data_IF_004926872962
#
_entry.id   IF_004926872962
#
_cell.length_a   1.000
_cell.length_b   1.000
_cell.length_c   1.000
_cell.angle_alpha   90.00
_cell.angle_beta   90.00
_cell.angle_gamma   90.00
#
_symmetry.space_group_name_H-M   'P 1'
#
loop_
_entity.id
_entity.type
_entity.pdbx_description
1 polymer ?
#
# COMPACT_ATOMS: atom_id res chain seq x y z
N UNK A 1 23.88 -5.91 18.99
CA UNK A 1 22.72 -5.97 19.17
C UNK A 1 21.79 -4.90 18.16
N UNK A 2 20.71 -5.41 18.11
CA UNK A 2 20.29 -4.14 17.24
C UNK A 2 18.97 -3.62 18.13
N UNK A 3 19.09 -2.10 18.07
CA UNK A 3 18.75 -1.02 18.79
C UNK A 3 17.99 -0.15 17.47
N UNK A 4 16.66 -0.10 18.21
CA UNK A 4 15.70 0.80 17.63
C UNK A 4 15.55 1.85 18.24
N UNK A 5 15.76 3.27 17.99
CA UNK A 5 15.75 4.56 18.43
C UNK A 5 15.10 5.18 17.76
N UNK A 6 14.65 5.23 16.91
CA UNK A 6 13.96 6.22 16.00
C UNK A 6 13.44 4.93 15.18
N UNK A 7 11.71 5.29 15.13
CA UNK A 7 10.58 4.40 14.81
C UNK A 7 11.01 4.32 12.88
N UNK A 8 11.35 5.29 12.46
CA UNK A 8 11.74 5.44 10.88
C UNK A 8 12.70 4.19 10.97
N UNK A 9 13.54 3.95 11.65
CA UNK A 9 14.62 2.89 11.35
C UNK A 9 14.29 1.75 10.98
N UNK A 10 13.18 1.67 11.28
CA UNK A 10 12.64 -0.28 11.08
C UNK A 10 11.33 -0.26 10.29
N UNK A 11 11.62 -0.89 9.68
CA UNK A 11 10.96 -1.06 8.03
C UNK A 11 9.68 -2.55 8.66
N UNK A 12 9.94 -3.05 10.26
CA UNK A 12 9.14 -4.38 10.02
C UNK A 12 9.34 -5.79 9.57
N UNK A 13 10.09 -5.89 9.17
CA UNK A 13 10.43 -7.15 8.14
C UNK A 13 10.64 -8.31 8.70
N UNK A 14 11.34 -8.51 9.64
CA UNK A 14 11.82 -9.44 11.13
C UNK A 14 12.74 -10.36 11.10
N UNK A 15 13.79 -9.60 9.87
CA UNK A 15 14.21 -10.35 9.52
C UNK A 15 15.59 -10.47 10.84
N UNK A 16 15.90 -9.94 11.34
CA UNK A 16 16.26 -9.87 12.44
C UNK A 16 15.74 -11.22 13.57
N UNK A 17 14.73 -10.97 13.64
CA UNK A 17 14.11 -12.13 14.74
C UNK A 17 14.10 -13.19 14.03
N UNK A 18 14.27 -13.65 12.32
CA UNK A 18 14.30 -14.76 11.89
C UNK A 18 15.57 -15.52 11.41
N UNK A 19 16.86 -14.38 11.82
CA UNK A 19 17.76 -14.57 11.39
C UNK A 19 18.88 -14.76 13.01
N UNK A 20 18.15 -14.67 14.30
CA UNK A 20 18.99 -15.04 15.45
C UNK A 20 19.34 -16.30 15.66
N UNK A 21 20.42 -16.57 16.19
CA UNK A 21 20.79 -18.16 16.11
C UNK A 21 20.09 -18.42 17.75
N UNK A 22 20.06 -17.03 18.71
CA UNK A 22 19.76 -17.16 19.92
C UNK A 22 18.07 -17.39 20.46
N UNK A 23 17.18 -16.93 19.40
CA UNK A 23 16.12 -16.46 19.52
C UNK A 23 15.79 -16.05 20.57
N UNK A 24 16.28 -14.41 20.74
CA UNK A 24 16.34 -13.67 21.82
C UNK A 24 15.89 -12.75 20.93
N UNK A 25 15.05 -12.45 19.83
CA UNK A 25 14.53 -11.03 19.30
C UNK A 25 13.05 -11.81 19.17
N UNK A 26 12.24 -10.82 19.70
CA UNK A 26 10.47 -11.17 19.58
C UNK A 26 9.82 -9.37 18.54
N UNK A 27 9.12 -10.04 17.77
CA UNK A 27 8.67 -8.43 17.60
C UNK A 27 7.22 -7.88 18.79
N UNK A 28 7.55 -6.43 18.84
CA UNK A 28 6.53 -6.39 20.00
C UNK A 28 5.75 -5.21 19.26
N UNK A 29 4.59 -5.41 19.61
CA UNK A 29 3.68 -4.08 18.85
C UNK A 29 3.53 -2.78 19.72
N UNK A 30 3.97 -1.73 19.37
CA UNK A 30 4.01 -0.45 19.90
C UNK A 30 2.33 0.23 20.11
N UNK A 31 2.59 1.34 20.77
CA UNK A 31 0.96 1.87 20.74
C UNK A 31 0.14 2.70 19.48
N UNK A 32 1.11 2.12 17.94
CA UNK A 32 0.33 2.72 17.03
C UNK A 32 -0.17 1.59 16.05
N UNK A 33 0.21 0.10 16.93
CA UNK A 33 0.08 -1.12 16.27
C UNK A 33 0.88 -1.61 15.11
N UNK A 34 2.22 -1.07 15.29
CA UNK A 34 3.51 -1.52 14.56
C UNK A 34 4.04 -2.34 15.51
N UNK A 35 4.81 -3.60 14.67
CA UNK A 35 5.67 -4.28 15.16
C UNK A 35 6.95 -3.46 15.09
N UNK A 36 7.92 -4.06 16.86
CA UNK A 36 9.51 -3.57 16.63
C UNK A 36 10.00 -4.29 16.74
N UNK A 37 11.08 -5.01 16.32
CA UNK A 37 12.40 -5.81 17.06
C UNK A 37 12.24 -5.45 19.03
N UNK A 38 12.26 -6.43 19.70
CA UNK A 38 12.70 -6.35 21.72
C UNK A 38 13.82 -7.41 21.60
N UNK A 39 14.71 -7.26 22.23
CA UNK A 39 16.06 -7.99 22.43
C UNK A 39 16.23 -8.64 24.07
N UNK A 40 15.60 -9.68 23.99
CA UNK A 40 16.10 -10.21 25.68
C UNK A 40 18.13 -10.44 25.75
N UNK A 41 18.48 -8.99 26.45
CA UNK A 41 19.63 -8.81 26.63
C UNK A 41 20.45 -9.80 27.06
N UNK A 42 20.15 -10.89 28.32
CA UNK A 42 20.74 -12.11 28.95
C UNK A 42 20.48 -12.94 27.75
N UNK A 43 19.87 -13.27 27.05
CA UNK A 43 20.29 -14.28 26.04
C UNK A 43 21.15 -14.04 24.96
N UNK A 44 21.42 -13.11 24.70
CA UNK A 44 21.97 -12.21 23.27
C UNK A 44 23.70 -12.31 23.86
N UNK A 45 24.18 -13.14 22.52
CA UNK A 45 25.64 -13.47 22.59
C UNK A 45 26.16 -12.38 21.90
N UNK A 46 25.95 -11.02 21.75
CA UNK A 46 26.11 -10.02 20.65
C UNK A 46 26.52 -10.46 19.07
N UNK A 47 26.31 -11.25 18.90
CA UNK A 47 26.92 -11.53 17.54
C UNK A 47 26.72 -11.37 16.54
N UNK A 48 26.01 -9.77 16.78
CA UNK A 48 25.92 -8.61 14.97
C UNK A 48 25.18 -8.85 14.01
N UNK A 49 24.49 -10.18 14.27
CA UNK A 49 23.68 -10.81 13.15
C UNK A 49 22.41 -10.23 13.11
N UNK A 50 22.21 -9.52 13.74
CA UNK A 50 20.92 -8.71 13.48
C UNK A 50 20.80 -7.84 12.81
N UNK A 51 21.93 -6.94 13.15
CA UNK A 51 22.22 -5.50 12.20
C UNK A 51 22.96 -5.87 11.34
N UNK A 52 23.73 -6.70 10.73
CA UNK A 52 24.13 -7.70 9.28
C UNK A 52 23.11 -7.66 8.12
N UNK A 53 21.68 -8.03 8.88
CA UNK A 53 20.89 -8.59 8.22
C UNK A 53 19.70 -7.37 7.91
N UNK A 54 19.62 -6.51 8.34
CA UNK A 54 18.90 -5.37 8.38
C UNK A 54 18.87 -4.62 7.30
N UNK A 55 17.83 -4.54 6.38
CA UNK A 55 17.80 -4.07 5.13
C UNK A 55 17.67 -2.38 5.53
N UNK A 56 17.59 -1.77 6.94
CA UNK A 56 17.64 -0.32 7.26
C UNK A 56 18.46 0.18 7.34
N UNK A 57 19.37 -0.85 8.08
CA UNK A 57 21.07 -0.33 8.21
C UNK A 57 22.02 -0.93 7.15
N UNK A 58 21.72 -1.60 6.09
CA UNK A 58 22.24 -1.92 5.43
C UNK A 58 21.72 -1.72 3.42
N UNK A 59 21.43 -0.54 3.29
CA UNK A 59 20.94 -0.06 2.40
C UNK A 59 21.57 -0.93 1.27
N UNK A 60 20.85 -1.10 -0.12
CA UNK A 60 21.50 -1.68 -1.23
C UNK A 60 21.19 -0.45 -1.96
N UNK A 61 22.14 -0.31 -2.98
CA UNK A 61 22.60 0.56 -4.34
C UNK A 61 20.90 0.94 -4.99
N UNK A 62 20.75 2.12 -5.25
CA UNK A 62 19.67 2.48 -6.59
C UNK A 62 20.07 1.68 -7.85
N UNK A 63 18.67 0.63 -8.37
CA UNK A 63 18.60 0.05 -9.49
C UNK A 63 17.69 0.50 -10.47
N UNK A 64 18.09 0.69 -11.83
CA UNK A 64 17.06 0.55 -12.95
C UNK A 64 16.63 -0.54 -13.55
N UNK A 65 15.67 -0.27 -13.82
CA UNK A 65 15.10 -1.65 -14.24
C UNK A 65 15.97 -1.71 -15.79
N UNK A 66 15.67 -3.20 -16.12
CA UNK A 66 16.47 -3.65 -17.73
C UNK A 66 15.31 -3.06 -18.18
N UNK A 67 13.65 -3.86 -18.30
CA UNK A 67 13.14 -3.30 -18.80
C UNK A 67 11.52 -3.19 -18.51
N UNK A 68 10.58 -2.11 -19.23
CA UNK A 68 9.35 -1.77 -18.36
C UNK A 68 8.02 -2.49 -19.28
N UNK A 69 7.12 -2.53 -18.79
CA UNK A 69 5.94 -3.10 -19.42
C UNK A 69 4.99 -2.42 -19.38
N UNK A 70 3.66 -2.20 -20.11
CA UNK A 70 2.28 -2.04 -20.04
C UNK A 70 1.51 -3.95 -19.81
N UNK A 71 1.22 -4.37 -19.35
CA UNK A 71 0.61 -5.56 -19.06
C UNK A 71 -0.25 -6.03 -18.66
N UNK A 72 -0.89 -6.99 -19.09
CA UNK A 72 -1.90 -7.51 -18.47
C UNK A 72 -2.43 -9.12 -19.06
N UNK A 73 -3.11 -10.24 -18.44
CA UNK A 73 -3.79 -11.31 -18.10
C UNK A 73 -4.56 -11.61 -19.43
N UNK A 74 -4.49 -12.46 -20.23
CA UNK A 74 -5.94 -12.58 -20.98
C UNK A 74 -7.04 -13.33 -20.26
N UNK A 75 -6.97 -13.46 -19.29
CA UNK A 75 -8.60 -13.99 -18.38
C UNK A 75 -9.06 -12.85 -18.04
N UNK A 76 -10.28 -12.65 -18.77
CA UNK A 76 -10.40 -11.66 -17.95
C UNK A 76 -11.29 -11.67 -16.29
N UNK A 77 -11.42 -13.35 -15.80
CA UNK A 77 -11.69 -13.55 -14.91
C UNK A 77 -10.91 -13.35 -13.43
N UNK A 78 -9.79 -13.91 -13.83
CA UNK A 78 -8.50 -13.55 -13.34
C UNK A 78 -8.15 -12.24 -13.17
N UNK A 79 -8.13 -11.19 -13.85
CA UNK A 79 -7.69 -9.83 -14.18
C UNK A 79 -8.73 -8.80 -13.23
N UNK A 80 -10.41 -9.71 -13.41
CA UNK A 80 -11.31 -9.05 -12.53
C UNK A 80 -10.71 -9.03 -10.86
N UNK A 81 -10.78 -9.79 -10.78
CA UNK A 81 -10.12 -10.61 -9.32
C UNK A 81 -8.80 -10.05 -8.97
N UNK A 82 -8.06 -9.71 -9.81
CA UNK A 82 -6.61 -8.85 -9.25
C UNK A 82 -6.90 -7.14 -9.11
N UNK A 83 -5.87 -6.12 -8.30
CA UNK A 83 -5.79 -5.09 -8.42
C UNK A 83 -5.40 -4.48 -9.48
N UNK A 84 -4.63 -4.72 -10.45
CA UNK A 84 -5.16 -4.48 -11.73
C UNK A 84 -4.65 -5.15 -12.60
N UNK A 85 -3.61 -5.44 -14.07
CA UNK A 85 -3.67 -6.52 -14.77
C UNK A 85 -4.02 -8.04 -14.78
N UNK A 86 -3.42 -8.52 -13.48
CA UNK A 86 -3.31 -9.99 -13.06
C UNK A 86 -1.99 -10.71 -12.72
N UNK A 87 -0.88 -9.87 -13.41
CA UNK A 87 0.44 -10.17 -13.69
C UNK A 87 0.85 -11.22 -12.40
N UNK A 88 0.33 -11.08 -11.08
CA UNK A 88 0.46 -11.71 -9.83
C UNK A 88 0.56 -13.42 -10.26
N UNK A 89 -1.09 -13.14 -10.55
CA UNK A 89 -1.10 -14.47 -10.23
C UNK A 89 -0.61 -15.42 -11.84
N UNK A 90 -0.43 -14.84 -12.95
CA UNK A 90 0.00 -15.55 -14.09
C UNK A 90 1.50 -16.16 -13.72
N UNK A 91 2.48 -15.42 -13.24
CA UNK A 91 3.69 -15.23 -12.33
C UNK A 91 3.72 -16.71 -11.25
N UNK A 92 2.64 -16.43 -10.58
CA UNK A 92 2.45 -17.46 -9.15
C UNK A 92 1.84 -18.87 -10.30
N UNK A 93 1.27 -19.10 -10.68
CA UNK A 93 0.65 -20.15 -11.62
C UNK A 93 1.72 -21.08 -12.56
N UNK A 94 3.08 -20.00 -12.99
CA UNK A 94 3.41 -20.92 -13.61
C UNK A 94 5.18 -21.03 -12.69
N UNK A 95 4.92 -20.98 -11.51
CA UNK A 95 5.67 -21.40 -10.81
C UNK A 95 4.97 -22.61 -9.86
N UNK A 96 4.03 -22.83 -9.76
CA UNK A 96 3.39 -23.42 -9.41
C UNK A 96 3.27 -24.93 -10.57
N UNK A 97 2.99 -24.71 -11.45
CA UNK A 97 3.10 -25.99 -12.23
C UNK A 97 4.13 -25.98 -12.49
N UNK A 98 5.53 -25.82 -12.22
CA UNK A 98 7.09 -25.97 -11.85
C UNK A 98 7.42 -26.76 -10.64
N UNK A 99 6.19 -26.92 -9.51
CA UNK A 99 6.28 -27.86 -8.76
C UNK A 99 6.93 -26.69 -7.57
N UNK A 100 6.90 -25.60 -7.57
CA UNK A 100 7.11 -24.59 -6.74
C UNK A 100 6.15 -24.32 -5.53
N UNK A 101 6.48 -23.03 -4.88
CA UNK A 101 6.45 -22.74 -3.72
C UNK A 101 6.33 -20.93 -3.97
N UNK A 102 4.95 -20.64 -3.94
CA UNK A 102 4.83 -19.13 -4.03
C UNK A 102 4.67 -18.51 -2.38
N UNK A 103 5.26 -17.55 -1.99
CA UNK A 103 4.80 -16.69 -0.46
C UNK A 103 4.16 -15.42 -1.11
N UNK A 104 3.32 -15.23 -0.36
CA UNK A 104 2.32 -13.53 -0.74
C UNK A 104 1.11 -13.46 0.45
N UNK A 105 0.85 -12.25 0.37
CA UNK A 105 0.33 -11.60 1.61
C UNK A 105 -1.58 -12.39 1.68
N UNK A 106 -1.42 -12.64 2.69
CA UNK A 106 -3.19 -12.97 2.93
C UNK A 106 -3.88 -12.64 4.31
N UNK A 107 -5.24 -12.90 4.41
CA UNK A 107 -5.48 -12.45 5.50
C UNK A 107 -5.55 -14.10 6.60
N UNK A 108 -5.89 -13.73 7.71
CA UNK A 108 -5.91 -14.77 8.77
C UNK A 108 -7.20 -14.86 8.92
N UNK A 109 -7.40 -16.18 10.30
CA UNK A 109 -8.88 -16.38 10.60
C UNK A 109 -9.17 -14.65 11.59
N UNK A 110 -8.92 -13.76 11.93
CA UNK A 110 -8.75 -12.78 12.86
C UNK A 110 -8.69 -11.25 11.41
N UNK A 111 -9.13 -11.89 10.41
CA UNK A 111 -8.61 -10.16 9.07
C UNK A 111 -7.34 -9.86 9.08
N UNK A 112 -6.60 -9.99 9.72
CA UNK A 112 -5.00 -9.71 9.83
C UNK A 112 -4.48 -9.98 8.68
N UNK A 113 -3.61 -9.19 8.28
CA UNK A 113 -2.69 -9.11 7.10
C UNK A 113 -1.45 -10.31 7.67
N UNK A 114 -0.99 -11.51 7.04
CA UNK A 114 -0.12 -12.11 7.60
C UNK A 114 0.61 -12.76 5.95
N UNK A 115 2.27 -12.90 6.31
CA UNK A 115 2.36 -13.07 5.26
C UNK A 115 2.85 -14.94 5.28
N UNK A 116 2.51 -15.85 3.89
CA UNK A 116 2.26 -17.20 3.80
C UNK A 116 2.10 -17.57 2.88
N UNK A 117 2.98 -19.03 2.97
CA UNK A 117 2.61 -20.01 1.38
C UNK A 117 1.69 -20.88 0.77
N UNK A 118 1.62 -21.42 -0.63
CA UNK A 118 1.31 -22.39 -0.83
C UNK A 118 2.03 -22.99 -2.03
N UNK A 119 1.75 -24.29 -1.96
CA UNK A 119 2.03 -24.88 -3.21
C UNK A 119 0.93 -25.31 -4.12
N UNK A 120 -0.33 -25.16 -4.01
CA UNK A 120 -1.16 -25.29 -5.05
C UNK A 120 -1.85 -23.85 -5.58
N UNK A 121 -2.64 -24.06 -7.03
CA UNK A 121 -3.11 -23.22 -7.79
C UNK A 121 -4.09 -22.15 -7.13
N UNK A 122 -5.07 -23.10 -6.33
CA UNK A 122 -6.46 -22.29 -5.14
C UNK A 122 -6.20 -21.37 -4.25
N UNK A 123 -4.25 -21.67 -3.61
CA UNK A 123 -4.24 -21.48 -2.63
C UNK A 123 -3.56 -19.85 -3.05
N UNK A 124 -3.21 -19.77 -4.46
CA UNK A 124 -2.94 -18.18 -5.16
C UNK A 124 -3.69 -16.77 -5.03
N UNK A 125 -5.62 -18.05 -5.05
CA UNK A 125 -6.28 -16.83 -4.59
C UNK A 125 -6.54 -16.00 -3.47
N UNK A 126 -5.89 -16.48 -2.45
CA UNK A 126 -5.84 -16.47 -1.12
C UNK A 126 -4.39 -14.57 -0.95
N UNK A 127 -3.76 -14.67 -1.74
CA UNK A 127 -2.86 -13.55 -2.40
C UNK A 127 -3.32 -12.80 -3.42
N UNK A 128 -4.18 -12.76 -4.32
CA UNK A 128 -4.62 -11.51 -4.54
C UNK A 128 -5.66 -10.54 -4.15
N UNK A 129 -5.26 -9.93 -5.28
CA UNK A 129 -6.16 -8.17 -4.37
C UNK A 129 -4.82 -7.45 -3.53
N UNK A 130 -4.68 -6.43 -3.48
CA UNK A 130 -4.00 -5.60 -2.49
C UNK A 130 -4.82 -5.08 -1.32
N UNK A 131 -4.08 -5.99 0.25
CA UNK A 131 -4.11 -5.71 1.26
C UNK A 131 -3.67 -4.69 2.05
N UNK A 132 -4.16 -3.44 2.10
CA UNK A 132 -3.88 -1.67 2.73
C UNK A 132 -3.49 -1.73 4.16
N UNK A 133 -2.80 -3.28 4.70
CA UNK A 133 -2.35 -3.10 6.03
C UNK A 133 -0.95 -4.01 6.22
N UNK A 134 -0.59 -3.28 7.10
CA UNK A 134 1.33 -3.97 7.35
C UNK A 134 0.77 -5.41 7.89
N UNK A 135 1.63 -6.37 7.02
CA UNK A 135 1.61 -7.69 6.92
C UNK A 135 3.07 -8.39 8.16
N UNK A 136 2.38 -9.15 8.87
CA UNK A 136 3.02 -9.61 9.62
C UNK A 136 3.84 -10.62 9.01
N UNK A 137 4.95 -10.88 8.70
CA UNK A 137 6.22 -11.59 7.95
C UNK A 137 6.13 -13.20 8.59
N UNK A 138 6.15 -13.15 9.75
CA UNK A 138 5.65 -14.42 10.54
C UNK A 138 7.31 -15.27 10.07
N UNK A 139 7.33 -17.01 10.06
CA UNK A 139 8.42 -17.31 9.94
C UNK A 139 8.81 -17.31 8.10
N UNK A 140 8.15 -16.69 7.02
CA UNK A 140 8.49 -16.95 6.30
C UNK A 140 9.62 -16.98 5.47
N UNK A 141 10.48 -15.88 6.13
CA UNK A 141 12.02 -16.05 5.31
C UNK A 141 12.98 -17.33 5.58
N UNK A 142 12.74 -18.00 7.17
CA UNK A 142 13.26 -19.20 7.33
C UNK A 142 12.28 -20.68 5.99
N UNK A 143 11.32 -20.48 6.34
CA UNK A 143 10.31 -21.13 4.98
C UNK A 143 10.71 -20.93 3.91
N UNK A 144 10.98 -19.72 3.09
CA UNK A 144 11.69 -19.68 2.00
C UNK A 144 13.57 -20.21 1.92
N UNK A 145 13.67 -19.98 2.74
CA UNK A 145 15.23 -20.66 2.77
C UNK A 145 15.55 -21.94 3.19
N UNK A 146 14.69 -22.52 3.43
CA UNK A 146 14.32 -24.27 4.13
C UNK A 146 13.90 -24.55 1.84
N UNK A 147 12.72 -24.23 1.61
CA UNK A 147 12.52 -24.24 0.29
C UNK A 147 13.64 -24.72 -0.94
N UNK A 148 14.62 -23.44 -0.62
CA UNK A 148 15.30 -23.05 -1.48
C UNK A 148 16.39 -24.23 -1.63
N UNK A 149 17.18 -24.41 -0.34
CA UNK A 149 17.75 -25.41 0.62
C UNK A 149 17.74 -26.67 0.02
N UNK A 150 16.11 -27.26 -0.13
CA UNK A 150 15.31 -28.40 -1.08
C UNK A 150 15.47 -28.29 -2.54
N UNK A 151 16.03 -27.61 -3.08
CA UNK A 151 16.05 -27.48 -4.64
C UNK A 151 14.52 -26.87 -5.47
N UNK A 152 13.86 -26.65 -4.08
CA UNK A 152 12.45 -26.27 -5.16
C UNK A 152 12.60 -24.86 -5.68
N UNK A 153 11.77 -24.40 -6.93
CA UNK A 153 11.54 -22.84 -6.81
C UNK A 153 10.73 -22.21 -5.98
N UNK A 154 10.96 -21.23 -5.40
CA UNK A 154 10.25 -20.18 -4.76
C UNK A 154 9.89 -19.01 -5.34
N UNK A 155 8.82 -18.38 -5.57
CA UNK A 155 8.08 -17.15 -5.50
C UNK A 155 7.98 -16.27 -4.45
N UNK A 156 8.65 -15.53 -3.97
CA UNK A 156 8.20 -14.29 -2.64
C UNK A 156 7.96 -13.11 -3.18
N UNK A 157 6.68 -12.91 -2.25
CA UNK A 157 6.15 -11.79 -2.97
C UNK A 157 6.30 -10.48 -2.19
N UNK A 158 6.28 -9.76 -2.09
CA UNK A 158 6.08 -8.11 -0.87
C UNK A 158 5.89 -7.34 -1.09
N UNK A 159 6.12 -6.28 -0.33
CA UNK A 159 6.31 -5.32 -0.51
C UNK A 159 8.13 -4.95 -0.46
N UNK A 160 8.58 -3.60 -1.40
CA UNK A 160 10.06 -3.26 -1.33
C UNK A 160 11.01 -3.87 0.13
N UNK A 161 10.93 -3.34 1.30
CA UNK A 161 11.33 -3.53 2.39
C UNK A 161 11.29 -5.02 2.95
N UNK A 162 10.17 -6.08 2.42
CA UNK A 162 9.95 -6.94 2.46
C UNK A 162 11.17 -7.77 1.34
N UNK A 163 10.94 -7.67 0.32
CA UNK A 163 12.18 -8.09 -0.54
C UNK A 163 13.51 -7.89 -0.07
N UNK A 164 13.89 -6.58 0.49
CA UNK A 164 15.25 -6.02 0.73
C UNK A 164 15.07 -6.89 2.10
N UNK A 165 14.60 -7.29 3.14
CA UNK A 165 14.53 -7.91 4.00
C UNK A 165 14.99 -9.40 3.83
N UNK A 166 14.16 -10.10 3.15
CA UNK A 166 14.81 -11.56 2.41
C UNK A 166 15.51 -11.51 1.80
N UNK A 167 16.50 -10.38 1.19
CA UNK A 167 17.51 -10.80 0.90
C UNK A 167 18.78 -10.56 1.40
N UNK A 168 18.56 -9.56 2.67
CA UNK A 168 19.34 -9.68 3.08
C UNK A 168 20.00 -10.60 4.74
N UNK A 169 18.50 -11.03 4.60
CA UNK A 169 18.21 -12.83 5.52
C UNK A 169 18.92 -13.76 4.57
N UNK A 170 18.67 -13.90 3.77
CA UNK A 170 19.97 -15.18 2.99
C UNK A 170 21.15 -14.99 2.90
N UNK A 171 21.68 -14.06 2.55
CA UNK A 171 23.16 -13.26 2.36
C UNK A 171 23.40 -14.07 1.29
N UNK A 172 22.82 -14.69 0.40
CA UNK A 172 23.66 -15.47 -0.66
C UNK A 172 22.54 -15.56 -1.89
N UNK A 173 22.78 -15.32 -3.27
CA UNK A 173 22.23 -15.35 -3.88
C UNK A 173 21.48 -16.95 -4.73
N UNK A 174 20.35 -17.01 -4.78
CA UNK A 174 19.61 -18.42 -4.70
C UNK A 174 19.41 -18.18 -6.52
N UNK A 175 19.67 -19.22 -7.29
CA UNK A 175 19.14 -19.63 -8.95
C UNK A 175 17.48 -19.67 -8.62
N UNK A 176 17.37 -20.62 -7.79
CA UNK A 176 15.55 -21.48 -7.57
C UNK A 176 14.78 -20.01 -6.72
N UNK A 177 14.86 -18.72 -6.73
CA UNK A 177 14.62 -17.97 -6.38
C UNK A 177 14.11 -16.43 -7.07
N UNK A 178 12.76 -16.17 -7.32
CA UNK A 178 11.88 -15.13 -7.98
C UNK A 178 11.51 -14.48 -6.81
N UNK A 179 11.97 -13.39 -6.80
CA UNK A 179 11.57 -12.10 -6.08
C UNK A 179 10.41 -11.30 -6.93
N UNK A 180 9.67 -10.62 -6.13
CA UNK A 180 8.45 -9.43 -7.66
C UNK A 180 8.45 -8.81 -5.63
N UNK A 181 8.76 -7.84 -6.02
CA UNK A 181 7.86 -6.37 -5.13
C UNK A 181 6.62 -5.56 -5.85
N UNK A 182 5.76 -4.92 -4.72
CA UNK A 182 5.21 -4.54 -5.46
C UNK A 182 5.51 -3.11 -5.26
N UNK A 183 4.83 -2.24 -6.03
CA UNK A 183 4.63 -0.13 -5.79
C UNK A 183 3.97 -0.19 -4.58
N UNK A 184 4.83 0.22 -3.59
CA UNK A 184 4.26 0.62 -2.23
C UNK A 184 4.41 2.11 -2.04
N UNK A 185 3.20 2.53 -1.82
CA UNK A 185 2.43 3.49 -1.52
C UNK A 185 3.05 3.94 0.56
N UNK A 186 3.17 3.23 1.24
CA UNK A 186 3.27 3.08 2.33
C UNK A 186 2.56 1.82 2.86
N UNK A 187 2.38 1.24 4.15
CA UNK A 187 1.38 0.13 5.24
C UNK A 187 1.07 0.84 6.36
N UNK A 188 -0.48 0.82 6.20
CA UNK A 188 -1.33 1.31 7.39
C UNK A 188 -1.30 0.55 8.52
N UNK A 189 -1.10 1.25 9.68
CA UNK A 189 -1.45 0.48 11.11
C UNK A 189 -2.71 -0.97 11.06
N UNK A 190 -1.88 -1.82 11.57
CA UNK A 190 -2.97 -2.75 12.23
C UNK A 190 -3.77 -2.78 13.05
N UNK A 191 -3.29 -1.94 13.75
CA UNK A 191 -4.44 -1.55 15.07
C UNK A 191 -5.63 -0.93 14.48
N UNK A 192 -5.16 0.09 13.60
CA UNK A 192 -6.51 1.04 13.15
C UNK A 192 -7.53 0.19 11.95
N UNK A 193 -6.42 -1.12 11.73
CA UNK A 193 -7.22 -1.79 11.15
C UNK A 193 -8.59 -2.82 11.65
N UNK A 194 -7.66 -3.22 12.97
CA UNK A 194 -8.85 -4.13 13.87
C UNK A 194 -9.61 -2.79 14.26
N UNK A 195 -9.64 -1.62 14.83
CA UNK A 195 -10.41 -1.17 15.70
C UNK A 195 -11.75 -0.65 14.60
N UNK A 196 -11.10 -0.65 12.91
CA UNK A 196 -12.28 -0.34 12.07
C UNK A 196 -13.19 -1.35 12.21
N UNK A 197 -12.52 -2.69 11.83
CA UNK A 197 -13.41 -3.80 12.09
C UNK A 197 -14.27 -4.23 12.70
N UNK A 198 -13.81 -3.62 13.98
CA UNK A 198 -14.42 -4.09 15.17
C UNK A 198 -16.05 -3.08 15.37
N UNK A 199 -15.65 -2.13 15.22
CA UNK A 199 -16.79 -0.47 14.84
C UNK A 199 -17.71 -1.66 13.54
N UNK A 200 -17.29 -1.66 12.65
CA UNK A 200 -18.22 -2.11 11.31
C UNK A 200 -18.73 -3.44 11.28
N UNK A 201 -18.35 -4.29 12.25
CA UNK A 201 -18.65 -5.58 12.44
C UNK A 201 -18.39 -6.19 13.70
N UNK A 202 -19.36 -6.39 14.42
CA UNK A 202 -19.40 -6.85 16.06
C UNK A 202 -18.40 -8.04 16.31
N UNK A 203 -18.32 -9.09 15.38
CA UNK A 203 -17.76 -9.91 15.51
C UNK A 203 -16.91 -10.26 14.02
N UNK A 204 -15.70 -10.37 13.92
CA UNK A 204 -14.75 -10.55 12.55
C UNK A 204 -14.79 -11.59 12.58
N UNK A 205 -14.89 -12.50 13.12
CA UNK A 205 -15.63 -13.93 12.45
C UNK A 205 -16.92 -13.91 11.76
N UNK A 206 -17.68 -13.12 11.85
CA UNK A 206 -18.96 -13.17 10.39
C UNK A 206 -18.70 -12.14 9.22
N UNK A 207 -17.06 -12.20 8.95
CA UNK A 207 -16.89 -11.69 8.06
C UNK A 207 -16.31 -12.38 6.94
N UNK A 208 -16.79 -12.30 5.72
CA UNK A 208 -16.96 -13.45 4.25
C UNK A 208 -16.14 -12.89 3.89
N UNK A 209 -15.96 -11.93 3.52
CA UNK A 209 -14.80 -11.18 2.33
C UNK A 209 -14.52 -9.72 2.51
N UNK A 210 -13.33 -9.27 2.21
CA UNK A 210 -12.63 -7.83 2.18
C UNK A 210 -12.07 -7.72 0.92
N UNK A 211 -12.43 -6.84 0.13
CA UNK A 211 -11.21 -6.06 -0.74
C UNK A 211 -11.46 -4.61 -1.11
N UNK A 212 -10.00 -4.29 -0.63
CA UNK A 212 -9.39 -3.01 -0.94
C UNK A 212 -9.54 -2.24 -2.44
N UNK A 213 -9.73 -3.53 -3.43
CA UNK A 213 -9.60 -2.92 -4.93
C UNK A 213 -10.51 -3.34 -5.97
N UNK A 214 -12.13 -3.62 -5.03
CA UNK A 214 -13.28 -4.13 -5.98
C UNK A 214 -13.11 -2.42 -7.32
N UNK A 215 -13.50 -3.39 -8.20
CA UNK A 215 -13.71 -3.16 -9.43
C UNK A 215 -15.14 -3.01 -10.25
N UNK A 216 -16.00 -3.06 -9.28
CA UNK A 216 -17.94 -2.86 -9.34
C UNK A 216 -17.96 -1.62 -11.01
N UNK A 217 -16.48 -0.53 -10.60
CA UNK A 217 -17.29 0.59 -11.27
C UNK A 217 -15.94 1.06 -11.70
N UNK A 218 -15.29 0.33 -12.14
CA UNK A 218 -13.88 0.71 -13.28
C UNK A 218 -12.81 0.12 -12.49
N UNK A 219 -11.57 0.12 -13.21
CA UNK A 219 -10.51 0.07 -12.37
C UNK A 219 -10.18 1.75 -11.60
N UNK A 220 -9.90 2.50 -12.41
CA UNK A 220 -9.62 3.58 -12.31
C UNK A 220 -10.79 4.58 -11.19
N UNK A 221 -12.06 3.82 -11.41
CA UNK A 221 -12.94 3.91 -9.79
C UNK A 221 -12.95 3.23 -9.11
N UNK A 222 -11.76 2.27 -8.67
CA UNK A 222 -11.63 1.56 -7.65
C UNK A 222 -12.62 1.77 -6.00
N UNK A 223 -12.87 0.59 -5.85
CA UNK A 223 -13.66 0.56 -4.35
C UNK A 223 -13.29 -0.13 -3.14
N UNK A 224 -13.34 0.13 -1.63
CA UNK A 224 -13.38 -0.80 -0.58
C UNK A 224 -14.96 -1.19 -0.82
N UNK A 225 -14.51 -2.65 -0.16
CA UNK A 225 -15.50 -3.74 0.11
C UNK A 225 -15.50 -4.67 1.14
N UNK A 226 -15.90 -4.44 1.77
CA UNK A 226 -16.64 -5.55 3.28
C UNK A 226 -17.46 -6.06 2.97
N UNK A 227 -18.17 -7.73 2.89
CA UNK A 227 -18.80 -8.21 3.26
C UNK A 227 -19.16 -9.48 4.50
N UNK A 228 -20.43 -9.04 5.49
CA UNK A 228 -20.36 -9.59 6.82
C UNK A 228 -21.58 -10.22 6.70
N UNK A 229 -21.87 -11.28 7.96
CA UNK A 229 -23.40 -11.49 8.37
C UNK A 229 -23.25 -11.34 9.32
N UNK A 230 -24.71 -10.96 9.89
CA UNK A 230 -24.93 -10.55 11.03
C UNK A 230 -26.62 -11.01 11.12
N UNK A 231 -26.83 -11.83 12.48
CA UNK A 231 -28.45 -12.32 12.71
C UNK A 231 -28.65 -12.92 11.55
N UNK A 232 -27.95 -13.95 10.80
CA UNK A 232 -28.38 -14.79 9.67
C UNK A 232 -28.72 -13.61 8.34
N UNK A 233 -28.24 -12.50 7.70
CA UNK A 233 -28.34 -11.78 7.15
C UNK A 233 -27.15 -11.47 6.75
N UNK A 234 -27.15 -11.25 5.26
CA UNK A 234 -25.74 -10.88 4.86
C UNK A 234 -25.40 -9.36 4.53
N UNK A 235 -24.73 -8.83 5.05
CA UNK A 235 -24.71 -7.31 4.44
C UNK A 235 -23.26 -6.87 3.88
N UNK A 236 -22.91 -5.85 2.97
CA UNK A 236 -22.15 -5.83 2.00
C UNK A 236 -21.67 -3.98 2.23
N UNK A 237 -20.96 -3.00 2.81
CA UNK A 237 -20.45 -2.24 3.01
C UNK A 237 -19.57 -1.59 1.37
N UNK A 238 -19.86 -0.98 0.47
CA UNK A 238 -19.02 -0.93 -1.02
C UNK A 238 -19.06 0.52 -0.60
N UNK A 239 -17.93 1.29 -0.81
CA UNK A 239 -17.55 2.53 -1.70
C UNK A 239 -16.92 2.84 -2.42
N UNK A 240 -16.76 3.92 -2.92
CA UNK A 240 -15.60 4.34 -3.89
C UNK A 240 -14.15 4.72 -2.90
N UNK A 241 -13.03 4.52 -3.19
CA UNK A 241 -11.97 4.39 -1.81
C UNK A 241 -11.91 5.83 -1.58
N UNK A 242 -12.56 6.99 -2.08
CA UNK A 242 -12.47 8.19 -1.56
C UNK A 242 -14.00 8.94 -0.80
N UNK A 243 -14.45 7.61 -0.77
CA UNK A 243 -15.68 7.70 0.38
C UNK A 243 -15.81 6.78 2.02
N UNK A 244 -14.55 5.90 1.91
CA UNK A 244 -14.14 4.99 2.88
C UNK A 244 -13.80 5.88 3.92
N UNK A 245 -13.42 5.82 5.60
CA UNK A 245 -13.08 6.31 6.30
C UNK A 245 -11.75 6.07 6.36
N UNK A 246 -11.28 4.34 6.15
CA UNK A 246 -9.95 3.94 6.24
C UNK A 246 -9.05 4.50 4.95
N UNK A 247 -9.56 4.05 4.21
CA UNK A 247 -9.27 4.44 2.68
C UNK A 247 -8.56 5.91 2.57
N UNK A 248 -9.26 6.57 2.98
CA UNK A 248 -9.24 8.01 3.36
C UNK A 248 -7.91 7.90 4.51
N UNK A 249 -8.12 7.59 5.76
CA UNK A 249 -6.70 7.29 6.41
C UNK A 249 -5.31 7.16 5.62
N UNK A 250 -5.46 6.33 4.25
CA UNK A 250 -4.74 5.62 4.21
C UNK A 250 -4.12 6.34 2.83
N UNK A 251 -4.83 7.06 1.99
CA UNK A 251 -4.55 7.77 1.19
C UNK A 251 -3.98 9.42 1.49
N UNK A 252 -4.23 10.02 2.41
CA UNK A 252 -3.85 11.46 3.54
C UNK A 252 -2.85 11.13 4.29
N UNK A 253 -2.20 9.63 3.92
CA UNK A 253 -0.75 9.34 4.71
C UNK A 253 -1.03 9.80 6.53
N UNK A 254 -2.31 9.26 6.57
CA UNK A 254 -2.68 9.30 8.52
C UNK A 254 -1.89 8.25 8.96
N UNK A 255 -2.01 7.20 8.67
CA UNK A 255 -1.99 5.89 9.48
C UNK A 255 -0.93 5.19 8.69
N UNK A 256 0.18 5.73 8.56
CA UNK A 256 1.22 4.55 7.95
C UNK A 256 2.26 4.49 9.04
N UNK A 257 3.30 3.27 8.54
CA UNK A 257 4.20 3.28 9.48
C UNK A 257 5.01 4.58 9.30
N UNK A 258 5.78 4.77 10.60
CA UNK A 258 6.71 5.62 10.24
C UNK A 258 7.73 6.26 9.46
N UNK A 259 8.67 4.44 9.13
CA UNK A 259 9.92 4.23 7.86
C UNK A 259 9.06 4.50 6.59
N UNK A 260 7.74 4.12 6.09
CA UNK A 260 7.43 4.82 5.08
C UNK A 260 7.14 6.15 4.56
N UNK A 261 7.80 6.77 5.46
CA UNK A 261 7.81 8.37 4.60
C UNK A 261 9.07 8.69 4.64
N UNK A 262 10.27 7.54 4.86
CA UNK A 262 11.58 8.23 4.16
C UNK A 262 12.14 7.03 3.89
N UNK A 263 10.80 6.08 3.18
CA UNK A 263 11.34 4.21 2.60
C UNK A 263 12.40 4.13 1.97
N UNK A 264 13.67 3.34 2.37
CA UNK A 264 14.83 3.21 2.27
C UNK A 264 15.23 1.79 1.28
N UNK A 265 14.10 1.39 0.75
CA UNK A 265 13.47 0.15 -0.20
C UNK A 265 12.99 0.74 -1.29
N UNK A 266 12.81 1.63 -1.80
CA UNK A 266 12.12 2.49 -3.10
C UNK A 266 13.70 2.56 -4.04
N UNK A 267 12.96 2.81 -5.11
CA UNK A 267 14.68 3.29 -6.48
C UNK A 267 15.15 1.55 -6.37
N UNK A 268 14.04 0.57 -6.67
CA UNK A 268 14.75 -0.86 -7.32
C UNK A 268 15.87 -1.11 -5.67
N UNK A 269 15.90 -0.61 -5.06
CA UNK A 269 17.09 -0.83 -3.70
C UNK A 269 16.68 -2.10 -2.70
N UNK A 270 14.81 -2.83 -3.19
CA UNK A 270 14.63 -4.16 -2.77
C UNK A 270 15.76 -4.94 -3.21
N UNK A 271 16.20 -5.02 -4.70
CA UNK A 271 16.99 -6.17 -5.09
C UNK A 271 16.01 -6.82 -6.11
N UNK A 272 14.49 -7.16 -6.15
CA UNK A 272 13.42 -7.39 -6.32
C UNK A 272 14.04 -8.24 -8.30
N UNK A 273 13.87 -9.18 -8.59
CA UNK A 273 13.76 -10.15 -9.94
C UNK A 273 12.54 -8.82 -10.76
N UNK A 274 11.41 -8.59 -10.21
CA UNK A 274 10.52 -8.28 -10.98
C UNK A 274 9.63 -6.99 -10.39
N UNK A 275 9.01 -5.91 -10.56
CA UNK A 275 8.17 -4.22 -9.64
C UNK A 275 6.89 -4.47 -10.40
N UNK A 276 5.89 -4.75 -9.85
CA UNK A 276 4.28 -5.00 -10.32
C UNK A 276 3.45 -3.61 -9.92
N UNK A 277 3.04 -2.98 -10.51
CA UNK A 277 2.58 -1.98 -10.13
C UNK A 277 1.13 -1.86 -11.18
N UNK A 278 0.02 -1.03 -10.72
CA UNK A 278 -0.93 -0.30 -11.47
C UNK A 278 0.10 0.74 -12.69
N UNK A 279 -0.59 0.51 -13.67
CA UNK A 279 -0.33 1.66 -14.95
C UNK A 279 -0.77 2.97 -14.37
N UNK A 280 -0.70 3.79 -13.78
CA UNK A 280 -1.26 4.93 -13.62
C UNK A 280 -0.92 5.72 -15.23
N UNK A 281 -1.99 6.66 -15.53
CA UNK A 281 -1.55 7.32 -16.85
C UNK A 281 -1.44 6.32 -18.39
N UNK A 282 -1.94 5.37 -17.70
CA UNK A 282 -2.01 4.45 -19.26
C UNK A 282 -2.31 5.07 -20.62
N UNK A 283 -3.75 5.44 -20.34
CA UNK A 283 -4.31 6.63 -21.57
C UNK A 283 -3.18 7.68 -21.92
N UNK A 284 -2.28 7.60 -21.27
CA UNK A 284 -1.13 8.63 -22.23
C UNK A 284 -0.26 8.58 -22.95
N UNK A 285 -0.11 7.15 -22.58
CA UNK A 285 1.19 6.13 -23.10
C UNK A 285 0.71 5.26 -24.16
N UNK A 286 -0.33 4.79 -23.88
CA UNK A 286 -0.95 3.46 -24.64
C UNK A 286 -1.90 3.58 -24.57
N UNK A 287 -3.09 4.55 -25.01
CA UNK A 287 -4.64 4.70 -24.67
C UNK A 287 -5.69 3.46 -25.42
N UNK A 288 -4.93 2.90 -26.39
CA UNK A 288 -5.59 1.63 -26.99
C UNK A 288 -5.78 0.40 -26.15
N UNK A 289 -5.06 0.26 -25.30
CA UNK A 289 -5.14 -0.69 -24.16
C UNK A 289 -5.84 -0.35 -22.64
N UNK A 290 -5.89 0.72 -22.32
CA UNK A 290 -7.21 1.33 -21.61
C UNK A 290 -8.11 0.90 -21.76
N UNK A 291 -9.24 -0.07 -21.15
CA UNK A 291 -10.48 -0.70 -21.05
C UNK A 291 -10.99 -0.93 -19.71
N UNK A 292 -9.98 0.01 -18.88
CA UNK A 292 -10.80 0.40 -17.50
C UNK A 292 -10.98 -0.92 -16.87
N UNK A 293 -10.53 -2.18 -17.08
CA UNK A 293 -10.28 -3.35 -16.78
C UNK A 293 -8.63 -3.82 -15.85
N UNK A 294 -8.11 -2.51 -15.77
CA UNK A 294 -6.95 -2.93 -15.44
C UNK A 294 -5.50 -3.55 -16.12
N UNK A 295 -4.47 -2.37 -15.85
CA UNK A 295 -2.96 -2.40 -16.40
C UNK A 295 -1.91 -2.54 -15.31
N UNK A 296 -1.35 -3.19 -15.51
CA UNK A 296 0.00 -3.42 -14.53
C UNK A 296 1.17 -3.17 -15.35
N UNK A 297 2.01 -2.03 -14.48
CA UNK A 297 3.08 -1.53 -14.84
C UNK A 297 4.12 -3.03 -14.44
N UNK A 298 4.58 -3.14 -14.87
CA UNK A 298 5.56 -4.31 -14.59
C UNK A 298 7.71 -3.79 -15.63
N UNK A 299 8.58 -3.91 -13.96
CA UNK A 299 9.55 -3.34 -14.13
C UNK A 299 9.94 -4.60 -14.58
N UNK A 300 11.09 -5.19 -15.42
CA UNK A 300 11.96 -6.28 -15.77
C UNK A 300 13.15 -5.88 -15.02
N UNK A 301 13.86 -6.35 -13.31
CA UNK A 301 14.71 -5.70 -12.94
C UNK A 301 15.60 -6.52 -13.22
N UNK A 302 16.16 -7.85 -13.22
CA UNK A 302 16.82 -8.77 -13.94
C UNK A 302 16.79 -9.63 -15.56
N UNK A 303 17.66 -9.78 -15.53
CA UNK A 303 17.46 -11.16 -16.68
C UNK A 303 16.44 -12.37 -16.37
N UNK A 304 16.68 -12.77 -15.18
CA UNK A 304 16.13 -13.59 -14.71
C UNK A 304 14.18 -13.82 -14.46
N UNK A 305 14.18 -12.14 -14.31
CA UNK A 305 12.99 -11.80 -14.00
C UNK A 305 12.24 -11.66 -15.50
N UNK A 306 13.23 -10.95 -16.27
CA UNK A 306 12.63 -11.16 -18.22
C UNK A 306 12.63 -11.97 -18.70
N UNK A 307 13.30 -13.31 -18.22
CA UNK A 307 12.91 -14.11 -19.16
C UNK A 307 11.60 -15.39 -18.64
N UNK A 308 11.45 -14.77 -17.39
CA UNK A 308 10.23 -15.42 -16.77
C UNK A 308 9.28 -14.68 -17.29
N UNK A 309 9.15 -13.58 -17.68
CA UNK A 309 8.13 -12.70 -18.40
C UNK A 309 7.83 -13.30 -19.68
N UNK A 310 8.90 -13.78 -20.48
CA UNK A 310 8.77 -14.34 -21.81
C UNK A 310 8.47 -15.31 -21.88
N UNK A 311 7.79 -16.36 -20.56
CA UNK A 311 7.39 -17.65 -20.41
C UNK A 311 5.80 -17.27 -20.35
N UNK A 312 5.13 -16.35 -19.79
CA UNK A 312 3.74 -16.13 -19.37
C UNK A 312 3.44 -15.82 -20.63
N UNK A 313 1.57 -16.18 -20.48
CA UNK A 313 0.50 -16.17 -21.39
C UNK A 313 0.33 -14.61 -21.54
N UNK A 314 0.66 -13.75 -21.21
CA UNK A 314 0.07 -12.30 -21.22
C UNK A 314 0.53 -11.58 -22.22
N UNK A 315 -0.45 -10.43 -22.57
CA UNK A 315 -0.22 -9.83 -23.45
C UNK A 315 0.75 -8.33 -22.80
N UNK A 316 1.40 -7.86 -23.58
CA UNK A 316 2.51 -7.01 -23.28
C UNK A 316 2.97 -6.24 -23.89
N UNK A 317 3.16 -4.68 -23.54
CA UNK A 317 3.95 -3.69 -24.69
C UNK A 317 4.78 -3.17 -23.78
N UNK A 318 6.29 -3.34 -24.45
CA UNK A 318 7.33 -2.46 -23.71
C UNK A 318 7.20 -0.81 -23.87
N UNK A 319 7.34 -0.22 -22.68
CA UNK A 319 7.84 1.13 -22.77
C UNK A 319 8.86 2.19 -22.35
N UNK A 320 9.05 3.17 -22.40
CA UNK A 320 10.22 3.50 -22.20
C UNK A 320 9.83 3.69 -19.90
N UNK A 321 11.29 3.47 -19.14
CA UNK A 321 11.17 3.62 -17.89
C UNK A 321 10.60 5.20 -17.46
N UNK A 322 11.10 6.08 -18.18
CA UNK A 322 10.74 7.79 -18.14
C UNK A 322 9.01 7.53 -18.13
N UNK A 323 8.65 7.37 -19.16
CA UNK A 323 7.01 7.49 -19.39
C UNK A 323 6.15 6.85 -18.25
N UNK A 324 6.95 5.23 -17.85
CA UNK A 324 6.71 4.71 -17.21
C UNK A 324 6.10 5.51 -15.32
N UNK A 325 7.20 6.02 -15.05
CA UNK A 325 7.69 6.31 -13.72
C UNK A 325 6.89 8.06 -13.54
N UNK A 326 6.63 8.68 -14.89
CA UNK A 326 5.89 10.11 -14.84
C UNK A 326 4.92 9.90 -14.12
N UNK A 327 4.14 8.93 -14.46
CA UNK A 327 2.75 8.80 -13.67
C UNK A 327 2.80 8.23 -12.61
N UNK A 328 3.60 7.14 -12.37
CA UNK A 328 3.54 6.39 -11.35
C UNK A 328 4.83 7.04 -10.26
N UNK A 329 4.18 8.24 -9.72
CA UNK A 329 5.11 8.52 -8.28
C UNK A 329 5.59 7.58 -7.30
N UNK A 330 4.39 6.63 -6.94
CA UNK A 330 4.55 5.84 -6.11
C UNK A 330 5.77 5.09 -5.72
N UNK A 331 6.38 4.53 -7.30
CA UNK A 331 8.08 3.82 -7.36
C UNK A 331 8.74 4.93 -6.80
N UNK A 332 9.46 5.69 -6.94
CA UNK A 332 10.19 6.40 -6.39
C UNK A 332 9.98 7.61 -5.26
N UNK A 333 8.64 7.72 -5.75
CA UNK A 333 8.34 9.41 -4.40
C UNK A 333 7.77 8.45 -3.19
N UNK A 334 7.76 9.51 -2.11
CA UNK A 334 7.89 9.41 -0.82
C UNK A 334 6.42 9.77 -0.16
N UNK A 335 5.40 9.44 0.35
CA UNK A 335 4.53 10.01 1.29
C UNK A 335 4.66 10.79 1.96
N UNK A 336 4.09 12.21 2.44
CA UNK A 336 4.48 13.15 3.42
C UNK A 336 3.03 12.83 4.55
N UNK A 337 3.94 12.97 5.76
CA UNK A 337 3.37 12.72 7.05
C UNK A 337 2.05 13.54 7.11
N UNK A 338 1.04 12.95 7.55
CA UNK A 338 0.25 14.18 7.74
C UNK A 338 0.23 14.66 9.31
N UNK A 339 -0.03 15.94 8.58
CA UNK A 339 0.19 17.21 9.78
C UNK A 339 -0.12 17.05 11.28
N UNK A 340 -1.81 16.13 11.57
CA UNK A 340 -1.79 15.55 12.56
C UNK A 340 -1.84 14.02 12.74
N UNK A 341 -0.81 13.39 12.07
CA UNK A 341 -0.82 12.31 12.15
C UNK A 341 -0.43 11.87 13.82
N UNK A 342 0.64 12.53 14.32
CA UNK A 342 0.98 12.24 15.95
C UNK A 342 -0.58 12.49 17.00
N UNK A 343 -1.17 13.68 16.38
CA UNK A 343 -2.30 13.96 17.28
C UNK A 343 -3.90 12.48 17.20
N UNK A 344 -3.47 12.37 15.67
CA UNK A 344 -4.27 10.76 15.49
C UNK A 344 -4.07 9.75 16.34
N UNK A 345 -2.76 9.83 16.51
CA UNK A 345 -2.71 8.30 16.91
C UNK A 345 -2.75 8.62 19.02
N UNK A 346 -2.24 9.65 19.23
CA UNK A 346 -2.70 9.61 20.49
C UNK A 346 -4.10 10.16 20.95
N UNK A 347 -4.81 9.95 20.40
CA UNK A 347 -6.48 10.07 20.47
C UNK A 347 -7.17 8.82 20.19
N UNK A 348 -6.30 8.19 19.59
CA UNK A 348 -7.16 6.62 19.23
C UNK A 348 -6.87 5.71 20.28
N UNK A 349 -6.01 5.29 21.39
CA UNK A 349 -6.82 4.54 22.74
C UNK A 349 -7.81 5.76 23.58
N UNK A 350 -7.85 6.39 23.24
CA UNK A 350 -8.80 7.50 24.00
C UNK A 350 -10.77 7.23 22.88
N UNK A 351 -10.77 6.53 22.06
CA UNK A 351 -11.85 6.24 21.59
C UNK A 351 -12.06 4.84 20.96
N UNK A 352 -13.18 4.69 20.95
CA UNK A 352 -13.68 3.17 20.30
C UNK A 352 -14.60 3.91 18.97
N UNK A 353 -14.58 5.23 18.37
CA UNK A 353 -15.30 5.51 17.11
C UNK A 353 -13.88 6.09 16.71
N UNK A 354 -13.59 4.90 15.56
CA UNK A 354 -11.76 4.71 15.11
C UNK A 354 -12.52 5.68 13.49
N UNK A 355 -13.68 5.66 13.21
CA UNK A 355 -14.65 6.52 11.95
C UNK A 355 -14.46 7.65 12.51
N UNK A 356 -15.36 7.86 13.05
CA UNK A 356 -15.12 9.86 13.53
C UNK A 356 -13.96 10.34 13.82
N UNK A 357 -13.22 9.29 14.06
CA UNK A 357 -11.55 9.69 14.57
C UNK A 357 -10.96 10.54 13.48
N UNK A 358 -11.13 9.31 12.76
CA UNK A 358 -10.58 9.82 11.05
C UNK A 358 -11.06 10.66 10.67
N UNK A 359 -12.49 10.97 10.50
CA UNK A 359 -13.41 12.01 9.80
C UNK A 359 -12.96 13.12 10.34
N UNK A 360 -13.08 13.60 11.52
CA UNK A 360 -12.66 15.12 12.28
C UNK A 360 -11.13 15.08 12.12
N UNK A 361 -10.21 13.66 11.81
CA UNK A 361 -8.91 14.56 12.05
C UNK A 361 -8.51 15.03 10.15
N UNK A 362 -9.36 14.69 9.59
CA UNK A 362 -9.27 14.97 7.94
C UNK A 362 -10.10 15.91 7.52
N UNK A 363 -10.62 16.24 7.88
CA UNK A 363 -12.04 17.24 7.87
C UNK A 363 -10.88 18.38 7.91
N UNK A 364 -11.36 19.48 6.73
CA UNK A 364 -10.86 20.87 6.36
C UNK A 364 -10.95 21.20 7.59
N UNK A 365 -10.26 22.26 7.90
CA UNK A 365 -10.76 23.50 8.71
C UNK A 365 -11.59 24.24 7.79
N UNK A 366 -12.77 24.46 8.54
CA UNK A 366 -14.34 25.03 7.89
C UNK A 366 -13.77 26.58 7.32
N UNK A 367 -12.93 26.96 7.45
CA UNK A 367 -12.39 28.15 6.09
C UNK A 367 -11.56 27.26 4.68
N UNK A 368 -11.02 25.85 5.38
CA UNK A 368 -10.63 24.85 3.78
C UNK A 368 -11.70 24.62 3.01
N UNK A 369 -12.79 24.04 4.19
CA UNK A 369 -13.85 23.59 3.60
C UNK A 369 -15.12 24.28 2.68
N UNK A 370 -15.12 25.41 3.14
CA UNK A 370 -15.69 26.73 2.97
C UNK A 370 -14.94 27.41 1.49
N UNK A 371 -13.48 27.27 1.04
CA UNK A 371 -12.71 27.64 -0.07
C UNK A 371 -12.89 26.67 -0.84
N UNK A 372 -13.03 25.37 -0.37
CA UNK A 372 -13.26 24.26 -1.98
C UNK A 372 -14.65 24.32 -2.32
N UNK A 373 -15.70 25.02 -1.36
CA UNK A 373 -16.85 25.37 -1.90
C UNK A 373 -17.13 26.01 -2.77
N UNK A 374 -16.52 27.17 -2.11
CA UNK A 374 -16.76 28.18 -3.31
C UNK A 374 -15.82 28.12 -4.79
N UNK A 375 -14.63 27.22 -4.60
CA UNK A 375 -14.01 27.03 -6.01
C UNK A 375 -14.44 26.26 -6.24
N UNK A 376 -15.55 25.47 -6.20
CA UNK A 376 -16.42 23.89 -6.96
C UNK A 376 -17.63 24.91 -7.47
N UNK A 377 -18.48 25.69 -6.31
CA UNK A 377 -19.12 26.87 -7.24
C UNK A 377 -19.17 27.89 -8.07
N UNK A 378 -17.84 28.17 -8.09
CA UNK A 378 -17.04 29.22 -9.33
C UNK A 378 -16.87 28.32 -10.45
N UNK A 379 -16.12 27.11 -10.28
CA UNK A 379 -16.02 26.32 -11.71
C UNK A 379 -17.68 25.30 -12.28
N UNK A 380 -18.25 26.00 -11.73
CA UNK A 380 -19.87 25.50 -12.26
C UNK A 380 -20.15 26.26 -12.70
N UNK A 381 -20.21 27.72 -12.68
CA UNK A 381 -20.68 28.84 -12.87
C UNK A 381 -20.06 28.93 -14.29
N UNK A 382 -18.43 29.22 -14.35
CA UNK A 382 -17.50 29.24 -15.28
C UNK A 382 -18.10 28.04 -16.86
N UNK A 383 -19.04 27.80 -17.17
CA UNK A 383 -19.08 26.81 -18.17
C UNK A 383 -18.54 27.09 -19.41
N UNK A 384 -17.23 26.62 -19.34
CA UNK A 384 -15.91 26.61 -20.26
C UNK A 384 -15.17 27.20 -21.02
N UNK A 385 -14.53 28.51 -19.95
CA UNK A 385 -13.23 29.21 -20.03
C UNK A 385 -12.25 29.10 -18.76
N UNK A 386 -11.14 28.13 -19.22
CA UNK A 386 -10.21 27.81 -18.13
C UNK A 386 -9.74 29.53 -17.97
N UNK A 387 -9.73 30.67 -18.71
CA UNK A 387 -8.77 32.20 -18.54
C UNK A 387 -9.91 32.52 -17.25
N UNK A 388 -10.97 32.55 -17.51
CA UNK A 388 -12.42 33.21 -16.30
C UNK A 388 -11.82 32.76 -15.06
N UNK A 389 -11.72 31.39 -14.64
CA UNK A 389 -11.50 30.55 -13.80
C UNK A 389 -10.10 31.09 -13.42
N UNK A 390 -8.86 31.11 -14.06
CA UNK A 390 -7.49 31.73 -13.66
C UNK A 390 -7.77 33.13 -12.64
N UNK A 391 -8.86 34.11 -13.69
CA UNK A 391 -8.83 35.53 -12.35
C UNK A 391 -9.88 35.27 -11.38
N UNK A 392 -10.52 34.23 -10.95
CA UNK A 392 -11.04 34.23 -9.46
C UNK A 392 -10.18 33.73 -8.68
N UNK A 393 -8.82 32.80 -9.04
CA UNK A 393 -8.15 31.90 -8.25
C UNK A 393 -6.98 32.53 -7.15
N UNK A 394 -6.51 33.72 -7.32
CA UNK A 394 -6.12 35.06 -6.48
C UNK A 394 -6.73 35.54 -5.16
N UNK A 395 -8.23 36.15 -5.74
CA UNK A 395 -9.61 36.51 -4.90
C UNK A 395 -9.74 35.37 -4.24
N UNK A 396 -9.66 34.06 -3.94
CA UNK A 396 -10.11 33.23 -3.23
C UNK A 396 -9.50 32.90 -2.21
N UNK A 397 -8.01 33.17 -2.58
CA UNK A 397 -7.21 33.08 -1.83
C UNK A 397 -6.39 34.38 -0.69
N UNK A 398 -7.10 35.10 -0.83
CA UNK A 398 -7.07 36.63 0.09
C UNK A 398 -8.11 36.91 1.13
N UNK A 399 -9.44 35.86 0.70
CA UNK A 399 -10.46 36.24 1.62
C UNK A 399 -10.27 35.86 2.93
N UNK A 400 -10.08 36.64 3.58
CA UNK A 400 -10.05 36.85 5.02
C UNK A 400 -11.51 36.76 5.76
N UNK A 401 -11.59 35.54 6.78
CA UNK A 401 -12.59 35.80 7.76
C UNK A 401 -12.71 36.65 9.10
N UNK A 402 -13.47 37.88 8.75
CA UNK A 402 -13.30 38.39 10.28
C UNK A 402 -14.28 38.00 11.08
N UNK A 403 -13.91 36.61 12.43
CA UNK A 403 -14.78 36.38 13.22
C UNK A 403 -14.96 37.32 14.54
N UNK A 404 -16.63 37.81 14.73
CA UNK A 404 -16.87 38.73 15.97
C UNK A 404 -17.05 37.07 17.10
N UNK A 405 -16.38 37.21 17.81
CA UNK A 405 -16.81 36.55 18.77
C UNK A 405 -18.23 36.62 19.49
N UNK A 406 -18.81 35.50 19.77
CA UNK A 406 -19.53 35.01 20.47
C UNK A 406 -20.89 34.07 19.75
N UNK A 407 -20.81 32.53 20.26
CA UNK A 407 -22.05 32.41 20.15
C UNK A 407 -22.65 31.58 18.98
N UNK A 408 -22.75 30.46 18.95
CA UNK A 408 -23.24 29.58 17.80
C UNK A 408 -24.42 30.14 17.37
N UNK A 409 -24.50 31.12 16.19
CA UNK A 409 -25.87 31.01 15.10
C UNK A 409 -25.42 31.40 13.80
N UNK A 410 -26.20 30.89 13.15
CA UNK A 410 -26.39 30.91 11.64
C UNK A 410 -25.09 31.96 10.73
N UNK A 411 -24.16 31.18 9.89
CA UNK A 411 -23.48 32.39 9.38
C UNK A 411 -24.19 32.83 7.74
N UNK A 412 -24.65 34.20 7.88
CA UNK A 412 -25.06 34.49 6.64
C UNK A 412 -23.39 34.81 5.58
N UNK A 413 -23.36 34.22 4.59
CA UNK A 413 -22.40 34.70 3.97
C UNK A 413 -22.69 35.68 2.64
N UNK A 414 -22.24 36.70 3.21
CA UNK A 414 -22.56 37.69 2.23
C UNK A 414 -21.16 38.41 1.21
N UNK A 415 -21.37 38.24 0.57
CA UNK A 415 -20.28 38.56 -0.91
C UNK A 415 -20.34 39.96 -1.02
N UNK A 416 -19.84 40.33 -0.93
CA UNK A 416 -19.21 42.09 -1.16
C UNK A 416 -17.89 41.88 -2.49
N UNK A 417 -18.74 42.43 -3.45
CA UNK A 417 -18.31 42.57 -4.98
C UNK A 417 -17.90 43.88 -5.07
N UNK A 418 -16.36 44.38 -4.94
CA UNK A 418 -16.27 45.67 -5.34
C UNK A 418 -16.12 45.83 -6.79
N UNK A 419 -17.30 46.76 -7.00
CA UNK A 419 -17.35 46.94 -8.75
C UNK A 419 -16.80 47.63 -9.38
N UNK A 420 -15.25 48.10 -8.91
CA UNK A 420 -14.57 48.57 -9.09
C UNK A 420 -13.51 48.34 -10.54
N UNK A 421 -13.56 47.19 -10.79
CA UNK A 421 -12.88 46.62 -11.88
C UNK A 421 -13.44 45.83 -13.24
N UNK A 422 -14.48 46.25 -13.80
CA UNK A 422 -15.11 46.11 -15.00
C UNK A 422 -14.00 46.76 -16.21
#
# INVERSE_FOLDING_TARGET
MITISDKEDCCGCAACVQKCPKHCISMVEDSEGFLYPSVNTEQCIECGICEKVCPMRNISEKRLPLKSYAAYTSDDRIRYRSSSGGIFYEIAKNIIADGGVVFGAKFDEKWQVIMAYTECEDGIFDFMGSKYVQANVCATFQEAESFLKANRKVLYTGTPCQIAGLKKYLRKDYTNLITVDVSCHGVPSPKVWRMYLDEVCSDVRNILDVQFRNKLRGWNKFGFQLSYEKKSNRYCIRSVHWDNEFMLALLYDLILRPSCYECKAKHGRSNSDLTIADFWGIENVLADMNDDKGISLVLANTLKGEELLQKLPISKHEVSYECAIFYNNGLNGFCNMHPKRTLFFQKLDETKDVKGLIEKTLSPNIFQYLKRKIKKYLKQLCNGGASEYKTFLPIIDEINFRGKNSGWRKYEIVFYFKADSL
#
